data_IF_254901111736
#
_entry.id   IF_254901111736
#
_cell.length_a   1.000
_cell.length_b   1.000
_cell.length_c   1.000
_cell.angle_alpha   90.00
_cell.angle_beta   90.00
_cell.angle_gamma   90.00
#
_symmetry.space_group_name_H-M   'P 1'
#
loop_
_entity.id
_entity.type
_entity.pdbx_description
1 polymer ?
#
# COMPACT_ATOMS: atom_id res chain seq x y z
N UNK A 1 6.10 -10.21 19.09
CA UNK A 1 6.71 -9.28 18.61
C UNK A 1 5.91 -7.73 18.00
N UNK A 2 6.15 -6.96 19.00
CA UNK A 2 5.34 -5.46 18.65
C UNK A 2 5.24 -5.13 17.58
N UNK A 3 5.01 -4.06 16.61
CA UNK A 3 4.88 -3.33 15.36
C UNK A 3 5.65 -2.67 15.41
N UNK A 4 6.10 -1.79 16.61
CA UNK A 4 7.33 -1.31 16.69
C UNK A 4 8.62 -1.67 16.21
N UNK A 5 8.98 -2.89 17.06
CA UNK A 5 10.00 -3.91 16.27
C UNK A 5 9.75 -4.57 15.09
N UNK A 6 8.86 -4.85 14.22
CA UNK A 6 8.91 -5.17 13.29
C UNK A 6 9.23 -4.80 12.13
N UNK A 7 8.45 -3.13 12.70
CA UNK A 7 9.12 -2.01 11.49
C UNK A 7 10.57 -1.37 11.83
N UNK A 8 11.10 -1.65 12.84
CA UNK A 8 12.85 -1.47 13.27
C UNK A 8 13.19 -2.48 12.67
N UNK A 9 12.93 -3.74 12.80
CA UNK A 9 14.23 -4.92 12.41
C UNK A 9 13.96 -5.30 11.34
N UNK A 10 13.22 -5.19 10.18
CA UNK A 10 12.65 -5.36 8.75
C UNK A 10 12.73 -4.23 7.72
N UNK A 11 12.64 -4.80 6.60
CA UNK A 11 13.09 -4.39 5.09
C UNK A 11 11.25 -4.00 5.28
N UNK A 12 10.49 -3.21 4.68
CA UNK A 12 9.07 -3.39 4.00
C UNK A 12 9.23 -2.26 3.09
N UNK A 13 7.96 -2.55 2.31
CA UNK A 13 7.37 -1.69 1.27
C UNK A 13 6.16 -1.41 1.64
N UNK A 14 5.54 -0.41 1.58
CA UNK A 14 4.08 -0.37 1.35
C UNK A 14 3.78 -0.29 0.09
N UNK A 15 2.75 -0.83 -0.55
CA UNK A 15 2.18 -1.07 -1.79
C UNK A 15 1.21 -0.51 -2.21
N UNK A 16 0.38 0.07 -3.26
CA UNK A 16 -1.10 -0.07 -3.59
C UNK A 16 -1.25 -0.07 -5.00
N UNK A 17 -2.57 -0.23 -5.66
CA UNK A 17 -2.75 -0.77 -6.87
C UNK A 17 -4.53 0.14 -7.53
N UNK A 18 -4.31 0.67 -8.24
CA UNK A 18 -5.31 0.51 -9.14
C UNK A 18 -5.50 -0.09 -10.85
N UNK A 19 -6.75 -0.54 -10.47
CA UNK A 19 -6.74 -1.05 -11.37
C UNK A 19 -8.74 -0.82 -12.50
N UNK A 20 -8.52 -1.20 -13.52
CA UNK A 20 -9.51 -1.01 -14.47
C UNK A 20 -11.13 -1.42 -14.33
N UNK A 21 -11.45 -1.83 -12.99
CA UNK A 21 -12.12 -3.00 -11.91
C UNK A 21 -11.73 -3.74 -11.04
N UNK A 22 -12.76 -4.26 -10.39
CA UNK A 22 -12.98 -5.36 -9.44
C UNK A 22 -12.70 -6.69 -9.60
N UNK A 23 -12.70 -7.09 -11.55
CA UNK A 23 -12.59 -8.79 -11.38
C UNK A 23 -11.51 -8.58 -11.66
N UNK A 24 -10.53 -9.70 -11.21
CA UNK A 24 -8.89 -10.22 -11.48
C UNK A 24 -8.93 -10.61 -12.14
N UNK A 25 -10.08 -11.40 -13.02
CA UNK A 25 -9.85 -11.96 -13.76
C UNK A 25 -10.11 -11.43 -15.20
N UNK A 26 -10.59 -10.38 -15.12
CA UNK A 26 -11.34 -9.80 -16.34
C UNK A 26 -10.46 -8.03 -16.61
N UNK A 27 -10.71 -7.82 -15.26
CA UNK A 27 -9.45 -6.67 -14.92
C UNK A 27 -8.31 -6.25 -14.85
N UNK A 28 -7.74 -5.19 -14.79
CA UNK A 28 -5.98 -5.03 -15.58
C UNK A 28 -5.66 -4.28 -14.35
N UNK A 29 -4.08 -4.33 -14.11
CA UNK A 29 -3.93 -3.21 -13.09
C UNK A 29 -3.25 -1.88 -13.91
N UNK A 30 -3.74 -0.96 -13.54
CA UNK A 30 -3.50 0.19 -14.88
C UNK A 30 -2.51 1.20 -14.03
N UNK A 31 -2.32 1.17 -12.58
CA UNK A 31 -1.02 2.09 -11.93
C UNK A 31 -0.82 1.17 -10.90
N UNK A 32 0.26 1.28 -10.53
CA UNK A 32 1.32 1.18 -9.15
C UNK A 32 2.09 1.78 -8.37
N UNK A 33 1.57 1.63 -7.13
CA UNK A 33 2.73 2.75 -6.55
C UNK A 33 3.12 1.65 -4.99
N UNK A 34 4.41 2.59 -5.02
CA UNK A 34 4.83 1.99 -3.38
C UNK A 34 5.96 2.50 -3.17
N UNK A 35 6.48 2.27 -2.13
CA UNK A 35 7.46 3.05 -1.10
C UNK A 35 7.97 2.54 0.08
N UNK A 36 9.51 2.19 -0.18
CA UNK A 36 10.12 1.92 1.43
C UNK A 36 9.67 2.15 2.26
N UNK A 37 9.86 1.88 3.20
CA UNK A 37 9.96 1.87 4.88
C UNK A 37 11.42 1.41 5.49
N UNK A 38 11.81 2.44 6.32
CA UNK A 38 13.36 2.80 6.20
C UNK A 38 13.98 2.42 8.29
N UNK A 39 12.25 1.92 8.78
CA UNK A 39 12.61 1.80 10.26
C UNK A 39 11.74 3.59 10.76
N UNK A 40 12.31 4.00 11.52
CA UNK A 40 11.83 5.07 12.15
C UNK A 40 12.49 6.45 12.35
N UNK A 41 12.00 7.00 12.20
CA UNK A 41 12.37 8.89 12.45
C UNK A 41 12.42 8.85 14.37
N UNK A 42 12.97 9.38 14.70
CA UNK A 42 13.49 9.47 16.72
C UNK A 42 12.92 10.73 16.90
N UNK A 43 12.37 10.73 18.23
CA UNK A 43 12.21 11.99 18.75
C UNK A 43 13.29 12.44 19.20
N UNK A 44 13.73 13.35 19.88
CA UNK A 44 15.16 14.15 21.21
C UNK A 44 15.25 13.21 22.29
N UNK A 45 14.53 12.15 22.62
CA UNK A 45 14.51 11.48 23.82
C UNK A 45 14.34 9.76 23.24
N UNK A 46 14.62 9.88 21.76
CA UNK A 46 15.04 9.07 20.94
C UNK A 46 13.71 7.66 20.96
N UNK A 47 12.61 8.04 21.36
CA UNK A 47 11.63 7.61 21.11
C UNK A 47 10.99 6.69 19.46
N UNK A 48 10.63 6.61 18.67
CA UNK A 48 9.88 6.25 17.58
C UNK A 48 8.82 7.36 17.70
N UNK A 49 8.84 7.99 16.78
CA UNK A 49 7.74 9.22 16.41
C UNK A 49 7.24 9.05 15.14
N UNK A 50 7.88 8.82 14.14
CA UNK A 50 7.81 8.54 12.61
C UNK A 50 7.87 7.72 11.83
N UNK A 51 7.46 6.93 10.45
CA UNK A 51 8.00 5.75 9.67
C UNK A 51 9.05 7.06 8.95
N UNK A 52 10.28 6.49 8.45
CA UNK A 52 11.27 7.05 7.75
C UNK A 52 10.95 6.16 6.13
N UNK A 53 10.41 6.84 5.43
CA UNK A 53 10.15 6.80 4.33
C UNK A 53 10.99 6.91 3.47
N UNK A 54 11.47 5.86 2.58
CA UNK A 54 12.67 5.88 1.49
C UNK A 54 12.44 5.91 0.22
N UNK A 55 12.90 5.28 -0.86
CA UNK A 55 12.82 5.06 -2.27
C UNK A 55 11.34 4.79 -2.88
N UNK A 56 10.87 5.50 -3.81
CA UNK A 56 9.47 5.25 -4.53
C UNK A 56 9.30 4.87 -5.69
N UNK A 57 8.50 3.78 -5.51
CA UNK A 57 8.42 2.90 -6.99
C UNK A 57 7.05 3.89 -7.10
N UNK A 58 6.63 4.20 -8.35
CA UNK A 58 5.60 4.23 -9.48
C UNK A 58 5.62 4.45 -10.86
N UNK A 59 4.35 3.67 -11.54
CA UNK A 59 4.27 3.18 -12.80
C UNK A 59 2.57 3.21 -13.47
N UNK A 60 2.38 3.84 -14.38
CA UNK A 60 1.41 3.49 -14.81
C UNK A 60 1.53 2.21 -15.92
N UNK A 61 0.37 1.32 -16.01
CA UNK A 61 0.21 0.26 -16.93
C UNK A 61 -0.16 0.40 -17.89
N UNK A 62 0.14 0.14 -19.36
CA UNK A 62 -0.58 -0.10 -20.58
C UNK A 62 -1.63 -0.70 -20.41
N UNK A 63 -2.96 -0.48 -20.85
CA UNK A 63 -4.11 -1.05 -21.07
C UNK A 63 -4.61 -0.86 -22.70
N UNK A 64 -4.79 -2.41 -22.86
CA UNK A 64 -5.09 -2.62 -24.51
C UNK A 64 -6.76 -2.36 -24.29
N UNK A 65 -7.58 -1.08 -25.02
CA UNK A 65 -8.72 -0.91 -25.29
C UNK A 65 -9.30 0.02 -23.84
N UNK A 66 -10.52 0.28 -24.65
CA UNK A 66 -10.98 1.84 -23.59
C UNK A 66 -11.24 1.17 -22.24
N UNK A 67 -10.82 2.72 -21.42
CA UNK A 67 -10.86 2.31 -20.07
C UNK A 67 -12.31 2.72 -19.42
N UNK A 68 -13.03 1.93 -18.87
CA UNK A 68 -14.75 2.50 -18.47
C UNK A 68 -14.51 3.99 -17.80
N UNK A 69 -15.46 4.98 -18.17
CA UNK A 69 -15.10 6.41 -18.04
C UNK A 69 -15.39 6.29 -16.12
N UNK A 70 -16.22 5.53 -15.64
CA UNK A 70 -16.24 5.51 -14.55
C UNK A 70 -14.91 5.66 -13.50
N UNK A 71 -13.65 4.40 -14.18
CA UNK A 71 -12.97 4.55 -13.83
C UNK A 71 -11.71 5.45 -13.86
N UNK A 72 -12.00 6.30 -14.89
CA UNK A 72 -11.21 7.30 -15.17
C UNK A 72 -11.78 8.37 -14.45
N UNK A 73 -12.73 7.96 -13.57
CA UNK A 73 -13.03 9.61 -13.08
C UNK A 73 -13.19 9.27 -11.17
N UNK A 74 -12.83 8.03 -11.13
CA UNK A 74 -12.82 7.66 -9.80
C UNK A 74 -11.48 7.38 -9.35
N UNK A 75 -10.14 7.76 -10.67
CA UNK A 75 -8.92 7.19 -10.50
C UNK A 75 -8.25 8.78 -10.92
N UNK A 76 -8.80 9.17 -11.90
CA UNK A 76 -8.35 10.72 -12.51
C UNK A 76 -7.38 9.85 -13.85
N UNK A 77 -7.29 8.71 -14.14
CA UNK A 77 -5.88 8.28 -14.83
C UNK A 77 -7.20 7.72 -15.90
N UNK A 78 -6.19 8.67 -17.17
CA UNK A 78 -7.08 9.03 -18.76
C UNK A 78 -6.08 7.18 -19.83
N UNK A 79 -6.76 7.45 -20.65
CA UNK A 79 -6.56 6.39 -21.60
C UNK A 79 -5.02 6.86 -22.41
N UNK A 80 -4.58 8.55 -22.07
CA UNK A 80 -2.75 8.91 -22.77
C UNK A 80 -2.24 8.63 -21.46
N UNK A 81 -2.59 8.66 -20.67
CA UNK A 81 -1.66 8.61 -19.40
C UNK A 81 -1.15 6.62 -19.63
N UNK A 82 -1.96 5.71 -19.89
CA UNK A 82 -1.66 4.27 -20.56
C UNK A 82 -1.02 4.23 -21.67
N UNK A 83 -1.22 4.83 -22.65
CA UNK A 83 -0.80 5.15 -23.96
C UNK A 83 0.93 4.28 -24.62
N UNK A 84 1.79 5.27 -23.46
CA UNK A 84 2.99 4.64 -23.32
C UNK A 84 3.55 4.02 -22.04
N UNK A 85 2.65 3.40 -21.47
CA UNK A 85 2.79 3.03 -20.37
C UNK A 85 3.66 1.95 -20.55
N UNK A 86 4.50 1.17 -19.70
CA UNK A 86 5.09 0.00 -19.71
C UNK A 86 3.90 -1.17 -19.64
N UNK A 87 4.50 -2.34 -20.40
CA UNK A 87 3.27 -3.49 -20.50
C UNK A 87 3.25 -4.06 -18.96
N UNK A 88 2.26 -4.86 -18.63
CA UNK A 88 2.04 -5.43 -17.11
C UNK A 88 3.11 -6.12 -16.77
N UNK A 89 3.76 -6.47 -18.23
CA UNK A 89 5.37 -8.36 -17.50
C UNK A 89 6.40 -7.30 -17.21
N UNK A 90 6.24 -6.11 -18.35
CA UNK A 90 7.33 -4.94 -17.23
C UNK A 90 7.51 -4.47 -16.21
N UNK A 91 6.56 -3.60 -16.34
CA UNK A 91 5.69 -3.09 -14.65
C UNK A 91 6.31 -4.04 -13.53
N UNK A 92 5.69 -5.40 -13.22
CA UNK A 92 5.79 -6.42 -12.26
C UNK A 92 7.14 -6.91 -12.03
N UNK A 93 7.63 -7.05 -13.22
CA UNK A 93 9.42 -7.39 -13.16
C UNK A 93 10.03 -5.91 -12.36
N UNK A 94 10.06 -4.86 -12.74
CA UNK A 94 10.67 -2.96 -12.06
C UNK A 94 9.99 -3.49 -10.30
N UNK A 95 8.37 -3.69 -10.42
CA UNK A 95 7.88 -3.78 -8.75
C UNK A 95 8.64 -5.08 -7.87
N UNK A 96 9.12 -6.31 -8.66
CA UNK A 96 9.49 -7.50 -8.36
C UNK A 96 10.64 -6.79 -7.70
N UNK A 97 11.65 -6.76 -9.01
CA UNK A 97 13.16 -6.01 -8.09
C UNK A 97 13.41 -4.59 -7.14
N UNK A 98 12.08 -4.12 -7.49
CA UNK A 98 12.17 -2.76 -5.99
C UNK A 98 11.79 -3.57 -4.86
N UNK A 99 10.73 -4.55 -4.65
CA UNK A 99 10.43 -4.45 -3.31
C UNK A 99 11.48 -5.84 -2.55
N UNK A 100 12.24 -6.88 -3.65
CA UNK A 100 12.66 -7.95 -3.33
C UNK A 100 11.79 -8.95 -2.05
N UNK A 101 12.47 -8.88 -1.07
CA UNK A 101 12.13 -9.86 -0.31
C UNK A 101 11.76 -9.21 1.14
N UNK A 102 11.20 -8.29 0.80
CA UNK A 102 10.71 -6.75 1.99
C UNK A 102 9.36 -7.60 2.43
N UNK A 103 9.10 -7.57 3.65
CA UNK A 103 7.58 -7.44 4.26
C UNK A 103 6.67 -6.53 3.22
N UNK A 104 5.56 -6.89 2.48
CA UNK A 104 4.67 -6.06 1.92
C UNK A 104 3.80 -5.25 2.92
N UNK A 105 3.15 -4.07 3.27
CA UNK A 105 2.48 -3.35 3.31
C UNK A 105 1.20 -3.25 2.74
N UNK A 106 0.15 -2.74 3.09
CA UNK A 106 -1.49 -2.74 2.23
C UNK A 106 -2.43 -2.37 3.30
N UNK A 107 -3.19 -1.84 2.68
CA UNK A 107 -4.56 -1.18 3.49
C UNK A 107 -5.64 -2.00 2.49
N UNK A 108 -6.44 -3.38 3.17
CA UNK A 108 -6.85 -3.98 2.70
C UNK A 108 -6.17 -5.20 1.95
N UNK A 109 -5.21 -5.70 2.08
CA UNK A 109 -4.01 -6.24 1.05
C UNK A 109 -4.77 -7.77 0.05
N UNK A 110 -5.83 -8.29 0.62
CA UNK A 110 -6.71 -9.37 -0.09
C UNK A 110 -6.92 -8.46 -1.81
N UNK A 111 -7.39 -7.67 -1.87
CA UNK A 111 -7.59 -7.02 -3.13
C UNK A 111 -6.06 -6.95 -3.98
N UNK A 112 -5.16 -6.34 -3.71
CA UNK A 112 -4.05 -6.08 -4.39
C UNK A 112 -3.12 -7.82 -4.56
N UNK A 113 -3.05 -8.33 -3.20
CA UNK A 113 -2.84 -9.34 -3.66
C UNK A 113 -3.25 -10.62 -4.80
N UNK A 114 -5.00 -10.61 -5.07
CA UNK A 114 -5.59 -10.77 -5.76
C UNK A 114 -5.12 -10.48 -7.57
N UNK A 115 -4.92 -9.39 -7.54
CA UNK A 115 -4.30 -8.52 -8.83
C UNK A 115 -3.00 -9.25 -8.78
N UNK A 116 -2.05 -9.26 -7.93
CA UNK A 116 -0.65 -9.37 -8.40
C UNK A 116 -0.41 -10.99 -8.45
N UNK A 117 -0.86 -11.58 -7.47
CA UNK A 117 -1.22 -13.11 -7.90
C UNK A 117 -1.59 -13.45 -9.10
N UNK A 118 -2.53 -12.96 -10.07
CA UNK A 118 -3.35 -13.47 -11.03
C UNK A 118 -2.45 -13.19 -12.11
N UNK A 119 -2.21 -11.78 -12.02
CA UNK A 119 -1.21 -10.88 -13.42
C UNK A 119 0.04 -11.34 -13.16
N UNK A 120 0.58 -11.43 -12.00
CA UNK A 120 2.53 -12.47 -11.65
C UNK A 120 2.30 -13.94 -11.96
N UNK A 121 0.85 -14.87 -12.00
CA UNK A 121 0.90 -16.17 -12.93
C UNK A 121 0.90 -15.90 -14.11
N UNK A 122 0.09 -15.05 -14.80
CA UNK A 122 0.16 -14.87 -16.32
C UNK A 122 1.17 -14.21 -16.71
N UNK A 123 2.45 -13.84 -16.21
CA UNK A 123 3.65 -12.75 -16.95
C UNK A 123 4.70 -13.63 -16.29
N UNK A 124 4.65 -14.23 -15.33
CA UNK A 124 5.81 -15.63 -14.87
C UNK A 124 6.74 -14.91 -13.73
N UNK A 125 5.84 -13.68 -12.64
CA UNK A 125 6.68 -12.82 -11.70
C UNK A 125 5.81 -13.18 -10.59
N UNK A 126 6.40 -13.88 -9.65
CA UNK A 126 5.93 -14.61 -7.82
C UNK A 126 5.95 -13.35 -6.99
N UNK A 127 5.39 -12.80 -6.27
CA UNK A 127 5.06 -12.49 -5.11
C UNK A 127 4.83 -13.16 -4.02
N UNK A 128 5.93 -13.67 -3.65
CA UNK A 128 5.53 -14.49 -1.74
C UNK A 128 5.58 -14.30 -1.08
N UNK A 129 5.88 -12.65 -0.86
CA UNK A 129 6.60 -11.74 -0.16
C UNK A 129 5.60 -11.62 0.99
N UNK A 130 5.67 -11.75 2.18
CA UNK A 130 4.98 -11.92 3.73
C UNK A 130 4.10 -10.47 3.43
N UNK A 131 3.05 -10.53 4.20
CA UNK A 131 2.01 -9.37 4.42
C UNK A 131 1.57 -8.86 5.73
N UNK A 132 1.50 -7.41 5.64
CA UNK A 132 0.72 -6.88 7.11
C UNK A 132 -0.09 -5.71 6.51
N UNK A 133 -1.36 -6.12 6.99
CA UNK A 133 -2.69 -5.24 5.95
C UNK A 133 -3.05 -4.40 7.49
N UNK A 134 -2.85 -3.22 7.00
CA UNK A 134 -3.10 -2.14 8.37
C UNK A 134 -4.87 -2.19 8.45
N UNK A 135 -5.59 -2.40 7.65
CA UNK A 135 -6.97 -2.76 7.85
C UNK A 135 -7.10 -3.68 8.87
N UNK A 136 -6.54 -5.00 9.18
CA UNK A 136 -6.85 -5.89 10.36
C UNK A 136 -6.36 -5.48 11.09
N UNK A 137 -5.44 -4.57 11.59
CA UNK A 137 -4.05 -4.14 12.41
C UNK A 137 -4.79 -3.50 13.28
N UNK A 138 -5.72 -2.28 11.88
CA UNK A 138 -6.67 -0.94 12.76
C UNK A 138 -7.98 -1.51 13.24
N UNK A 139 -8.84 -2.52 12.96
CA UNK A 139 -9.60 -4.07 13.59
C UNK A 139 -9.09 -4.22 14.61
N UNK A 140 -8.26 -4.75 15.06
CA UNK A 140 -7.71 -5.12 15.82
C UNK A 140 -7.25 -4.45 17.36
N UNK A 141 -6.46 -3.04 16.77
CA UNK A 141 -6.41 -2.28 17.82
C UNK A 141 -7.70 -1.28 18.08
N UNK A 142 -8.61 -0.91 17.27
CA UNK A 142 -9.77 0.16 17.69
C UNK A 142 -11.20 -0.89 17.87
N UNK A 143 -11.46 -2.12 17.61
CA UNK A 143 -12.48 -2.82 17.60
C UNK A 143 -13.95 -2.30 16.93
N UNK A 144 -14.44 -2.17 18.07
CA UNK A 144 -15.83 -1.47 17.93
C UNK A 144 -15.96 -0.04 18.42
N UNK A 145 -14.54 0.66 18.32
CA UNK A 145 -14.64 2.06 18.80
C UNK A 145 -14.67 2.69 17.59
N UNK A 146 -14.21 2.01 16.26
CA UNK A 146 -14.18 2.74 14.96
C UNK A 146 -15.28 2.49 14.21
N UNK A 147 -15.91 2.95 13.93
CA UNK A 147 -17.32 2.04 12.63
C UNK A 147 -16.82 1.89 10.90
N UNK A 148 -15.58 3.11 10.88
CA UNK A 148 -15.65 3.26 9.43
C UNK A 148 -13.84 2.98 9.27
N UNK A 149 -12.97 1.91 8.87
CA UNK A 149 -11.63 1.67 8.44
C UNK A 149 -11.35 1.88 6.99
N UNK A 150 -12.21 3.03 6.37
CA UNK A 150 -11.61 3.00 4.96
C UNK A 150 -10.36 3.33 5.69
N UNK A 151 -8.88 4.24 4.37
CA UNK A 151 -7.59 4.83 4.77
C UNK A 151 -8.06 5.99 4.78
N UNK A 152 -8.81 6.58 4.44
CA UNK A 152 -9.32 8.16 4.36
C UNK A 152 -9.52 8.14 5.40
N UNK A 153 -10.78 7.27 6.07
CA UNK A 153 -11.15 7.30 7.25
C UNK A 153 -10.10 7.39 9.08
N UNK A 154 -9.63 6.58 8.58
CA UNK A 154 -8.13 6.50 9.50
C UNK A 154 -7.03 7.28 9.41
N UNK A 155 -6.55 7.32 8.22
CA UNK A 155 -5.67 9.10 8.15
C UNK A 155 -6.46 9.84 8.81
N UNK A 156 -7.46 10.68 8.04
CA UNK A 156 -8.32 11.57 8.88
C UNK A 156 -8.58 11.74 10.70
N UNK A 157 -8.47 9.95 11.07
CA UNK A 157 -8.65 9.78 12.46
C UNK A 157 -7.47 10.06 13.51
N UNK A 158 -6.08 9.79 12.51
CA UNK A 158 -4.86 10.09 12.78
C UNK A 158 -4.18 11.28 12.45
N UNK A 159 -4.64 12.19 12.11
CA UNK A 159 -4.01 13.87 11.42
C UNK A 159 -3.16 13.11 10.78
N UNK A 160 -3.18 12.45 9.19
CA UNK A 160 -2.57 11.74 8.48
C UNK A 160 -2.99 12.37 7.13
N UNK A 161 -2.30 13.78 6.42
CA UNK A 161 -2.78 14.42 5.75
C UNK A 161 -3.36 13.36 4.47
N UNK A 162 -4.60 13.69 3.75
CA UNK A 162 -4.94 12.85 2.99
C UNK A 162 -5.56 13.55 1.50
N UNK A 163 -4.63 13.84 0.73
CA UNK A 163 -4.92 14.45 -0.74
C UNK A 163 -4.17 13.38 -1.82
N UNK A 164 -4.47 12.37 -2.17
CA UNK A 164 -3.27 11.59 -2.84
C UNK A 164 -4.05 11.87 -4.28
N UNK A 165 -2.93 12.30 -5.22
CA UNK A 165 -3.18 11.99 -6.56
C UNK A 165 -2.97 10.97 -7.24
N UNK A 166 -1.52 10.34 -7.10
CA UNK A 166 -0.97 8.83 -7.60
C UNK A 166 -1.18 7.44 -6.28
N UNK A 167 -1.39 6.49 -7.00
CA UNK A 167 -1.13 5.56 -6.06
C UNK A 167 -0.14 5.31 -5.28
N UNK A 168 1.44 6.02 -5.35
CA UNK A 168 2.06 6.30 -4.94
C UNK A 168 1.87 7.20 -3.68
N UNK A 169 1.02 8.06 -3.61
CA UNK A 169 0.80 8.48 -2.54
C UNK A 169 0.07 8.03 -1.15
N UNK A 170 -0.79 7.02 -1.84
CA UNK A 170 -2.01 6.01 -0.87
C UNK A 170 -0.82 4.95 -0.09
N UNK A 171 0.15 4.60 -1.35
CA UNK A 171 1.12 3.98 -0.15
C UNK A 171 1.96 4.47 0.89
N UNK A 172 2.26 5.29 0.33
CA UNK A 172 2.70 6.42 1.63
C UNK A 172 1.89 6.88 2.71
N UNK A 173 0.83 7.31 2.45
CA UNK A 173 -0.54 7.25 3.61
C UNK A 173 -0.92 5.87 4.46
N UNK A 174 -0.77 5.04 3.59
CA UNK A 174 -0.86 3.62 4.47
C UNK A 174 0.67 3.10 5.13
N UNK A 175 2.04 3.14 4.48
CA UNK A 175 2.89 3.51 5.68
C UNK A 175 2.86 4.25 6.83
N UNK A 176 2.46 5.55 7.00
CA UNK A 176 2.27 6.29 7.73
C UNK A 176 1.31 5.83 8.94
N UNK A 177 -0.08 5.20 8.58
CA UNK A 177 -0.95 4.74 9.00
C UNK A 177 -0.71 3.88 9.98
N UNK A 178 0.36 2.57 9.31
CA UNK A 178 1.22 1.24 10.08
C UNK A 178 2.10 1.89 11.67
N UNK A 179 2.48 3.03 10.93
CA UNK A 179 2.94 3.77 12.27
C UNK A 179 2.88 4.50 13.37
N UNK A 180 1.48 4.80 12.94
CA UNK A 180 0.52 5.28 13.95
C UNK A 180 -0.47 4.21 14.66
N UNK A 181 -0.53 3.21 13.88
CA UNK A 181 -1.53 1.87 14.74
C UNK A 181 -0.63 0.84 15.44
N UNK A 182 0.85 1.10 14.96
CA UNK A 182 2.40 0.57 15.97
C UNK A 182 2.58 0.91 17.08
N UNK A 183 2.66 2.76 17.20
CA UNK A 183 2.42 3.55 18.16
C UNK A 183 1.16 3.57 19.34
N UNK A 184 0.28 3.25 18.71
CA UNK A 184 -1.12 3.22 19.82
C UNK A 184 -1.04 1.36 19.92
N UNK A 185 -0.59 0.29 19.51
CA UNK A 185 -1.00 -0.76 19.80
C UNK A 185 0.46 -0.99 21.27
N UNK A 186 1.56 -0.18 21.44
CA UNK A 186 2.21 -0.27 22.75
C UNK A 186 1.74 0.42 23.71
N UNK A 187 0.78 1.35 23.48
CA UNK A 187 -0.50 1.80 24.60
C UNK A 187 -1.16 0.79 25.13
N UNK A 188 -1.93 0.16 24.35
CA UNK A 188 -2.77 -1.20 24.76
C UNK A 188 -2.65 -2.32 25.84
N UNK A 189 -1.42 -2.31 25.85
CA UNK A 189 -0.65 -3.65 26.94
C UNK A 189 -0.46 -3.05 28.04
N UNK A 190 -0.47 -1.57 28.93
CA UNK A 190 0.27 -0.74 29.49
C UNK A 190 -0.89 -0.69 30.61
N UNK A 191 -2.27 -0.51 30.23
CA UNK A 191 -3.48 -0.59 31.28
C UNK A 191 -4.14 -1.89 31.69
N UNK A 192 -3.28 -2.81 32.46
CA UNK A 192 -3.88 -4.40 32.76
C UNK A 192 -3.49 -4.13 33.95
#
# INVERSE_FOLDING_TARGET
MHLIELIANNTLTALDLETSGLDRKKDRIIEIGAVKICGWEKSEDGAPKKVKLGETFSTFVSFPGTLPEEISQLTGITEQDLEHAPKIKAALKKLKKFIGDDLLVGHYCEFNDAFLYTWGQKCRVSFDNRRLDTFTIARSVYGDKVKNFSLSALAKLHGIEYSPQRTVDYACITANLLAELALRDDFSHCDT
#
